data_IF_219083552787
#
_entry.id   IF_219083552787
#
_cell.length_a   1.000
_cell.length_b   1.000
_cell.length_c   1.000
_cell.angle_alpha   90.00
_cell.angle_beta   90.00
_cell.angle_gamma   90.00
#
_symmetry.space_group_name_H-M   'P 1'
#
loop_
_entity.id
_entity.type
_entity.pdbx_description
1 polymer ?
#
# COMPACT_ATOMS: atom_id res chain seq x y z
N UNK A 1 -2.44 -10.49 -12.40
CA UNK A 1 -2.99 -9.56 -12.44
C UNK A 1 -3.21 -9.10 -10.98
N UNK A 2 -2.44 -7.64 -10.81
CA UNK A 2 -2.44 -6.95 -9.71
C UNK A 2 -3.37 -5.71 -9.32
N UNK A 3 -3.79 -5.40 -8.85
CA UNK A 3 -5.19 -4.18 -8.10
C UNK A 3 -5.05 -3.34 -7.06
N UNK A 4 -5.37 -2.15 -7.40
CA UNK A 4 -5.49 -1.15 -6.56
C UNK A 4 -6.63 -1.22 -5.54
N UNK A 5 -7.13 -1.60 -4.04
CA UNK A 5 -8.27 -1.39 -3.50
C UNK A 5 -9.15 -0.44 -3.65
N UNK A 6 -8.39 1.08 -3.99
CA UNK A 6 -8.94 1.90 -4.48
C UNK A 6 -9.61 1.85 -5.76
N UNK A 7 -9.40 0.74 -7.18
CA UNK A 7 -9.98 0.31 -7.77
C UNK A 7 -10.97 -0.84 -8.06
N UNK A 8 -10.43 -1.73 -7.17
CA UNK A 8 -11.50 -2.74 -6.81
C UNK A 8 -12.67 -2.58 -5.63
N UNK A 9 -12.68 -1.70 -5.15
CA UNK A 9 -13.94 -0.94 -4.22
C UNK A 9 -14.86 -0.19 -5.38
N UNK A 10 -16.05 -1.03 -4.92
CA UNK A 10 -17.47 -0.77 -5.93
C UNK A 10 -17.49 -1.79 -7.26
N UNK A 11 -16.35 -2.92 -6.93
CA UNK A 11 -16.40 -4.36 -8.12
C UNK A 11 -17.27 -4.97 -7.56
N UNK A 12 -18.38 -5.32 -8.58
CA UNK A 12 -19.27 -6.58 -8.34
C UNK A 12 -19.12 -7.90 -7.50
N UNK A 13 -19.31 -8.21 -6.78
CA UNK A 13 -19.75 -10.09 -6.64
C UNK A 13 -20.84 -10.64 -6.94
N UNK A 14 -20.77 -11.67 -7.68
CA UNK A 14 -21.12 -13.03 -8.32
C UNK A 14 -21.28 -14.14 -8.07
N UNK A 15 -22.30 -14.71 -8.27
CA UNK A 15 -22.65 -16.18 -7.89
C UNK A 15 -21.91 -16.98 -8.75
N UNK A 16 -20.96 -17.43 -9.29
CA UNK A 16 -20.31 -18.27 -10.45
C UNK A 16 -21.68 -19.01 -11.47
N UNK A 17 -22.39 -19.80 -10.81
CA UNK A 17 -23.61 -20.48 -11.10
C UNK A 17 -24.66 -19.97 -12.52
N UNK A 18 -25.25 -19.03 -11.15
CA UNK A 18 -26.38 -18.31 -11.11
C UNK A 18 -26.01 -17.16 -11.90
N UNK A 19 -25.04 -16.33 -11.75
CA UNK A 19 -24.58 -15.04 -12.08
C UNK A 19 -25.28 -13.98 -11.08
N UNK A 20 -26.32 -14.00 -9.94
CA UNK A 20 -26.47 -13.82 -9.17
C UNK A 20 -25.60 -12.36 -8.27
N UNK A 21 -26.57 -11.50 -8.01
CA UNK A 21 -25.37 -10.62 -7.36
C UNK A 21 -25.51 -10.12 -5.85
N UNK A 22 -24.37 -10.59 -5.62
CA UNK A 22 -24.39 -10.94 -3.80
C UNK A 22 -23.46 -9.21 -3.46
N UNK A 23 -23.51 -8.30 -3.78
CA UNK A 23 -23.32 -6.94 -3.21
C UNK A 23 -21.32 -6.37 -4.03
N UNK A 24 -20.75 -5.38 -2.99
CA UNK A 24 -20.10 -4.51 -3.86
C UNK A 24 -19.25 -4.66 -2.59
N UNK A 25 -17.91 -4.78 -3.58
CA UNK A 25 -16.51 -4.56 -2.27
C UNK A 25 -16.35 -3.13 -1.36
N UNK A 26 -16.34 -3.32 -0.50
CA UNK A 26 -16.09 -1.50 0.62
C UNK A 26 -14.46 -1.41 1.00
N UNK A 27 -14.21 -2.67 1.30
CA UNK A 27 -12.85 -2.92 1.93
C UNK A 27 -12.28 -4.28 1.87
N UNK A 28 -11.02 -4.61 2.50
CA UNK A 28 -10.15 -5.16 2.27
C UNK A 28 -9.66 -5.51 4.04
N UNK A 29 -9.16 -7.03 4.06
CA UNK A 29 -8.44 -7.22 5.44
C UNK A 29 -7.32 -7.88 5.00
N UNK A 30 -6.37 -7.00 5.99
CA UNK A 30 -4.62 -7.40 5.24
C UNK A 30 -4.34 -7.72 6.93
N UNK A 31 -3.74 -8.87 6.47
CA UNK A 31 -3.01 -9.04 7.73
C UNK A 31 -1.47 -8.41 7.66
N UNK A 32 -1.52 -7.97 9.21
CA UNK A 32 -0.60 -6.49 9.32
C UNK A 32 0.84 -7.15 9.54
N UNK A 33 1.20 -8.55 9.66
CA UNK A 33 3.01 -9.05 9.70
C UNK A 33 2.83 -9.15 8.04
N UNK A 34 2.00 -10.42 7.54
CA UNK A 34 2.11 -11.27 6.22
C UNK A 34 2.19 -10.24 5.18
N UNK A 35 1.21 -9.40 5.38
CA UNK A 35 0.96 -8.60 4.10
C UNK A 35 -0.28 -9.41 2.98
N UNK A 36 -0.67 -10.23 3.82
CA UNK A 36 -1.91 -11.66 2.95
C UNK A 36 -2.77 -10.71 2.91
N UNK A 37 -3.90 -10.94 2.17
CA UNK A 37 -5.23 -10.42 1.84
C UNK A 37 -6.15 -11.33 2.97
N UNK A 38 -6.85 -11.38 3.77
CA UNK A 38 -7.46 -12.39 4.62
C UNK A 38 -8.86 -12.21 3.52
N UNK A 39 -9.55 -11.13 3.03
CA UNK A 39 -10.62 -11.30 2.55
C UNK A 39 -10.93 -9.75 2.14
N UNK A 40 -12.35 -9.87 1.94
CA UNK A 40 -13.27 -8.43 1.72
C UNK A 40 -14.14 -7.68 2.28
N UNK A 41 -14.49 -6.96 2.42
CA UNK A 41 -15.82 -6.92 3.09
C UNK A 41 -16.43 -6.33 1.91
N UNK A 42 -18.00 -6.79 1.93
CA UNK A 42 -18.96 -6.88 1.11
C UNK A 42 -20.17 -5.97 1.21
N UNK A 43 -20.75 -5.41 0.55
CA UNK A 43 -22.08 -5.14 1.17
C UNK A 43 -22.66 -4.13 -0.12
N UNK A 44 -24.03 -3.92 0.00
CA UNK A 44 -25.26 -3.66 -1.09
C UNK A 44 -26.47 -4.89 -1.24
N UNK A 45 -27.12 -4.35 -2.27
CA UNK A 45 -27.77 -5.31 -2.93
C UNK A 45 -29.02 -6.27 -1.38
N UNK A 46 -29.06 -5.70 -0.25
CA UNK A 46 -29.58 -6.37 0.56
C UNK A 46 -28.98 -7.11 1.32
N UNK A 47 -27.61 -7.75 0.90
CA UNK A 47 -26.78 -8.25 1.97
C UNK A 47 -25.09 -7.64 2.43
N UNK A 48 -24.83 -7.65 3.51
CA UNK A 48 -23.42 -7.34 3.92
C UNK A 48 -23.02 -8.76 4.22
N UNK A 49 -21.63 -8.56 4.29
CA UNK A 49 -20.61 -9.22 4.61
C UNK A 49 -19.11 -9.77 4.94
N UNK A 50 -18.43 -10.19 5.42
CA UNK A 50 -16.99 -10.25 4.71
C UNK A 50 -16.87 -11.69 3.54
N UNK A 51 -16.64 -11.47 2.80
CA UNK A 51 -15.57 -12.66 1.83
C UNK A 51 -14.53 -12.83 2.30
N UNK A 52 -14.11 -14.43 2.43
CA UNK A 52 -12.88 -14.84 2.57
C UNK A 52 -12.50 -14.94 1.37
N UNK A 53 -10.95 -14.53 1.15
CA UNK A 53 -10.26 -14.83 -0.05
C UNK A 53 -10.05 -16.64 -0.33
N UNK A 54 -10.54 -17.53 0.18
CA UNK A 54 -10.52 -18.68 -0.39
C UNK A 54 -11.86 -19.13 -0.92
N UNK A 55 -12.84 -18.29 -0.66
CA UNK A 55 -13.90 -18.40 -1.57
C UNK A 55 -14.14 -17.51 -2.73
N UNK A 56 -12.95 -16.59 -3.08
CA UNK A 56 -12.74 -16.15 -3.95
C UNK A 56 -12.34 -17.47 -5.46
N UNK A 57 -13.58 -17.40 -6.33
CA UNK A 57 -13.11 -18.44 -7.55
C UNK A 57 -12.69 -17.91 -8.69
N UNK A 58 -12.90 -16.53 -9.27
CA UNK A 58 -12.64 -16.04 -10.27
C UNK A 58 -12.64 -14.13 -9.98
N UNK A 59 -11.48 -14.01 -10.30
CA UNK A 59 -11.21 -12.05 -10.50
C UNK A 59 -10.82 -11.64 -11.65
N UNK A 60 -11.99 -10.90 -12.25
CA UNK A 60 -12.21 -10.26 -13.51
C UNK A 60 -12.51 -8.43 -13.23
N UNK A 61 -13.30 -8.28 -14.21
CA UNK A 61 -14.22 -6.82 -13.61
C UNK A 61 -15.03 -7.19 -12.96
N UNK A 62 -15.41 -8.13 -12.20
CA UNK A 62 -15.77 -8.55 -11.22
C UNK A 62 -15.16 -9.72 -10.80
N UNK A 63 -16.27 -9.90 -8.85
CA UNK A 63 -15.32 -10.67 -8.42
C UNK A 63 -16.63 -12.46 -8.27
N UNK A 64 -16.32 -13.08 -8.88
CA UNK A 64 -16.91 -14.57 -8.75
C UNK A 64 -16.71 -15.64 -7.58
N UNK A 65 -17.62 -15.80 -7.23
CA UNK A 65 -17.54 -16.71 -5.42
C UNK A 65 -18.38 -17.95 -6.10
N UNK A 66 -18.58 -18.89 -5.04
CA UNK A 66 -19.03 -20.34 -5.92
C UNK A 66 -20.48 -20.16 -5.47
N UNK A 67 -20.70 -19.63 -4.10
CA UNK A 67 -22.18 -19.80 -4.11
C UNK A 67 -22.76 -18.08 -3.25
N UNK A 68 -23.40 -17.34 -2.92
CA UNK A 68 -23.78 -16.67 -2.24
C UNK A 68 -23.50 -16.60 -0.83
N UNK A 69 -23.90 -17.84 -0.48
CA UNK A 69 -23.99 -18.24 1.16
C UNK A 69 -22.69 -17.91 1.44
N UNK A 70 -21.07 -17.79 0.49
CA UNK A 70 -19.97 -17.29 1.25
C UNK A 70 -19.90 -16.39 2.23
N UNK A 71 -20.91 -15.04 1.78
CA UNK A 71 -20.65 -14.21 2.55
C UNK A 71 -21.21 -14.25 4.31
N UNK A 72 -20.77 -14.12 4.85
CA UNK A 72 -21.27 -14.15 6.53
C UNK A 72 -20.32 -13.18 7.51
N UNK A 73 -20.83 -13.27 8.35
CA UNK A 73 -20.17 -12.48 9.27
C UNK A 73 -18.74 -12.26 9.46
N UNK A 74 -17.71 -11.31 9.94
CA UNK A 74 -16.05 -11.47 9.64
C UNK A 74 -16.22 -12.42 11.63
N UNK A 75 -16.79 -12.26 12.17
CA UNK A 75 -16.75 -12.79 13.29
C UNK A 75 -16.80 -14.64 12.89
N UNK A 76 -17.83 -15.17 12.11
CA UNK A 76 -17.70 -16.58 11.97
C UNK A 76 -16.33 -16.97 11.87
N UNK A 77 -15.44 -16.27 11.23
CA UNK A 77 -14.28 -17.36 10.94
C UNK A 77 -13.52 -17.05 12.35
N UNK A 78 -13.35 -17.89 12.72
CA UNK A 78 -12.47 -17.92 14.15
C UNK A 78 -10.93 -17.07 13.83
N UNK A 79 -9.96 -17.89 12.88
CA UNK A 79 -9.24 -16.82 12.39
C UNK A 79 -9.21 -15.50 12.53
N UNK A 80 -10.13 -15.22 11.22
CA UNK A 80 -9.98 -13.40 11.43
C UNK A 80 -10.38 -12.51 12.18
N UNK A 81 -11.10 -13.13 13.71
CA UNK A 81 -11.41 -12.44 14.71
C UNK A 81 -9.86 -12.04 15.71
N UNK A 82 -9.04 -12.76 15.10
CA UNK A 82 -7.62 -11.75 16.24
C UNK A 82 -7.14 -11.13 15.48
N UNK A 83 -7.25 -11.59 13.97
CA UNK A 83 -6.51 -10.58 13.04
C UNK A 83 -7.55 -8.53 13.07
N UNK A 84 -9.10 -9.19 12.98
CA UNK A 84 -9.96 -8.12 12.84
C UNK A 84 -9.91 -7.14 14.40
N UNK A 85 -9.53 -7.76 15.40
CA UNK A 85 -9.37 -7.57 16.97
C UNK A 85 -8.11 -7.02 17.03
N UNK A 86 -7.11 -7.10 15.90
CA UNK A 86 -5.72 -6.55 15.87
C UNK A 86 -5.83 -5.25 15.85
N UNK A 87 -5.27 -4.15 16.69
CA UNK A 87 -5.55 -2.66 16.44
C UNK A 87 -4.16 -1.94 15.25
N UNK A 88 -3.23 -3.57 14.77
CA UNK A 88 -2.18 -3.03 13.55
C UNK A 88 -3.18 -3.17 12.23
N UNK A 89 -3.41 -2.17 11.82
CA UNK A 89 -3.97 -2.06 10.57
C UNK A 89 -2.62 -1.46 9.43
N UNK A 90 -2.88 -1.39 8.17
CA UNK A 90 -2.04 -1.31 6.86
C UNK A 90 -2.49 0.26 6.87
N UNK A 91 -3.86 -0.16 6.21
CA UNK A 91 -4.60 0.83 5.34
C UNK A 91 -5.13 1.71 7.26
N UNK A 92 -4.78 3.39 6.17
CA UNK A 92 -4.97 4.38 6.96
C UNK A 92 -3.85 4.80 8.37
N UNK A 93 -3.25 3.98 8.45
CA UNK A 93 -1.97 4.29 9.09
C UNK A 93 -0.77 4.97 8.90
N UNK A 94 0.10 5.57 10.09
CA UNK A 94 1.22 6.37 9.83
C UNK A 94 2.20 5.66 9.02
N UNK A 95 2.71 5.45 7.66
CA UNK A 95 4.50 5.42 7.61
C UNK A 95 5.26 6.41 7.93
N UNK A 96 6.38 5.57 8.11
CA UNK A 96 7.41 6.25 8.70
C UNK A 96 9.17 5.42 8.43
N UNK A 97 9.63 6.43 8.20
CA UNK A 97 11.32 5.85 7.93
C UNK A 97 12.28 5.16 9.22
N UNK A 98 12.61 4.31 9.25
CA UNK A 98 13.39 3.71 10.65
C UNK A 98 14.45 4.77 11.20
N UNK A 99 14.80 5.98 10.16
CA UNK A 99 15.15 7.38 10.83
C UNK A 99 14.11 8.00 11.84
N UNK A 100 12.64 7.79 11.45
CA UNK A 100 11.63 8.39 12.05
C UNK A 100 11.05 9.59 10.89
N UNK A 101 11.53 9.32 9.62
CA UNK A 101 10.72 10.59 9.21
C UNK A 101 9.04 10.39 8.61
N UNK A 102 8.52 10.99 8.53
CA UNK A 102 7.22 10.70 8.31
C UNK A 102 6.77 10.85 7.09
N UNK A 103 6.38 9.80 6.17
CA UNK A 103 6.06 9.59 4.75
C UNK A 103 4.34 10.01 4.17
N UNK A 104 3.93 9.97 5.45
CA UNK A 104 2.22 10.21 5.42
C UNK A 104 1.47 9.15 5.78
N UNK A 105 0.27 8.66 6.14
CA UNK A 105 -0.45 7.81 5.87
C UNK A 105 -0.85 6.55 4.98
N UNK A 106 -0.81 5.36 5.05
CA UNK A 106 -1.37 4.27 3.97
C UNK A 106 -2.41 4.55 3.30
N UNK A 107 -2.80 5.14 2.44
CA UNK A 107 -4.20 5.74 1.52
C UNK A 107 -5.32 4.63 0.95
N UNK A 108 -3.74 3.91 0.55
CA UNK A 108 -4.47 2.78 -0.97
C UNK A 108 -3.31 1.48 -0.79
N UNK A 109 -3.56 0.60 -1.01
CA UNK A 109 -3.23 -0.61 -1.52
C UNK A 109 -2.70 -0.98 -2.63
N UNK A 110 -1.97 -1.89 -3.28
CA UNK A 110 -1.95 -2.65 -4.64
C UNK A 110 -1.99 -4.25 -4.11
N UNK A 111 -2.22 -5.40 -4.56
CA UNK A 111 -2.33 -6.77 -4.41
C UNK A 111 -2.09 -7.85 -5.07
N UNK A 112 -1.35 -8.34 -5.61
CA UNK A 112 -1.65 -9.33 -6.42
C UNK A 112 -3.34 -10.16 -6.18
N UNK A 113 -4.07 -10.46 -7.49
CA UNK A 113 -5.58 -11.48 -7.41
C UNK A 113 -5.33 -12.82 -7.64
N UNK A 114 -3.82 -13.03 -7.91
CA UNK A 114 -3.16 -14.47 -7.92
C UNK A 114 -3.12 -14.94 -6.29
N UNK A 115 -1.59 -14.64 -6.17
CA UNK A 115 -1.44 -14.86 -4.78
C UNK A 115 -1.70 -14.52 -3.41
N UNK A 116 -3.10 -13.53 -3.68
CA UNK A 116 -3.77 -12.36 -2.50
C UNK A 116 -2.20 -12.00 -1.64
N UNK A 117 -1.43 -11.14 -1.90
CA UNK A 117 -0.55 -11.23 -1.53
C UNK A 117 0.15 -9.17 -1.53
N UNK A 118 0.18 -8.29 -0.40
CA UNK A 118 0.33 -6.89 -0.57
C UNK A 118 1.76 -6.92 -1.28
N UNK A 119 1.70 -6.11 -2.56
CA UNK A 119 2.55 -5.35 -3.53
C UNK A 119 2.86 -4.20 -2.47
N UNK A 120 2.55 -3.12 -3.03
CA UNK A 120 2.95 -2.22 -2.75
C UNK A 120 1.57 -1.36 -1.40
N UNK A 121 2.11 -0.49 -1.06
CA UNK A 121 1.52 0.46 -0.64
C UNK A 121 1.72 1.72 -0.67
N UNK A 122 0.38 2.75 -0.70
CA UNK A 122 0.55 4.28 -1.38
C UNK A 122 0.68 5.30 -0.49
N UNK A 123 1.80 5.94 -0.01
CA UNK A 123 1.29 7.15 1.10
C UNK A 123 0.16 8.58 0.63
N UNK A 124 -0.52 8.84 1.48
CA UNK A 124 -0.62 10.13 1.53
C UNK A 124 -0.47 11.40 2.60
N UNK A 125 0.66 12.14 2.03
CA UNK A 125 1.10 13.38 2.94
C UNK A 125 -0.09 14.19 3.26
N UNK A 126 -0.73 14.80 2.52
CA UNK A 126 -1.90 16.00 2.49
C UNK A 126 -2.75 15.39 1.97
N UNK A 127 -3.78 16.34 1.82
CA UNK A 127 -5.41 16.33 1.04
C UNK A 127 -5.09 16.11 -0.19
N UNK A 128 -4.19 16.43 -1.08
CA UNK A 128 -4.05 16.16 -2.47
C UNK A 128 -2.69 15.91 -2.97
N UNK A 129 -1.55 15.27 -2.19
CA UNK A 129 -0.48 15.21 -2.26
C UNK A 129 0.35 13.40 -1.95
N UNK A 130 0.11 12.92 -2.79
CA UNK A 130 0.84 11.49 -2.86
C UNK A 130 1.94 11.59 -2.92
N UNK A 131 2.22 10.42 -1.54
CA UNK A 131 3.93 10.80 -1.36
C UNK A 131 4.00 9.63 -2.84
N UNK A 132 5.85 8.91 -2.78
CA UNK A 132 6.25 7.85 -3.58
C UNK A 132 5.72 6.64 -2.87
N UNK A 133 5.32 5.74 -3.83
CA UNK A 133 4.47 4.10 -3.86
C UNK A 133 5.91 3.60 -2.94
N UNK A 134 5.66 2.79 -2.30
CA UNK A 134 6.83 2.16 -1.23
C UNK A 134 6.21 0.45 -1.53
N UNK A 135 7.30 -0.33 -1.92
CA UNK A 135 6.96 -1.98 -1.92
C UNK A 135 7.06 -2.61 -0.69
N UNK A 136 6.04 -3.71 -0.63
CA UNK A 136 5.99 -4.74 0.66
C UNK A 136 7.68 -5.04 0.85
N UNK A 137 8.43 -4.77 0.19
CA UNK A 137 9.61 -5.21 0.47
C UNK A 137 10.48 -3.96 1.24
N UNK A 138 10.08 -2.89 1.70
CA UNK A 138 10.67 -1.91 2.24
C UNK A 138 10.02 -1.96 3.30
N UNK A 139 8.83 -2.08 3.91
CA UNK A 139 8.01 -2.73 4.88
C UNK A 139 9.12 -3.59 6.22
N UNK A 140 9.44 -2.82 7.30
CA UNK A 140 10.39 -3.41 8.23
C UNK A 140 9.30 -4.18 9.68
N UNK A 141 8.52 -3.50 9.83
CA UNK A 141 7.37 -4.00 10.50
C UNK A 141 5.91 -2.95 10.95
N UNK A 142 4.85 -3.72 11.02
CA UNK A 142 3.94 -2.91 11.16
C UNK A 142 3.57 -2.62 12.75
N UNK A 143 3.41 -1.79 13.01
CA UNK A 143 2.94 -1.50 14.75
C UNK A 143 1.61 -1.36 15.21
N UNK A 144 0.95 -1.01 15.91
CA UNK A 144 -0.22 -0.33 16.63
C UNK A 144 0.20 1.40 16.31
N UNK A 145 1.10 1.72 15.87
CA UNK A 145 1.46 2.80 15.64
C UNK A 145 1.61 3.67 14.45
N UNK A 146 2.46 2.75 13.46
CA UNK A 146 3.26 2.94 12.23
C UNK A 146 3.64 1.77 11.79
N UNK A 147 3.51 2.01 10.23
CA UNK A 147 4.26 1.05 9.48
C UNK A 147 5.42 1.52 9.29
N UNK A 148 6.50 0.76 9.70
CA UNK A 148 8.12 1.47 9.97
C UNK A 148 8.34 0.81 8.36
N UNK A 149 9.19 1.86 7.86
CA UNK A 149 9.55 1.10 6.50
C UNK A 149 11.23 1.35 6.45
N UNK A 150 12.40 0.71 5.84
CA UNK A 150 13.44 1.46 5.47
C UNK A 150 13.81 2.79 5.02
N UNK A 151 14.89 3.30 5.02
CA UNK A 151 15.53 4.61 4.21
C UNK A 151 15.76 4.06 3.58
N UNK A 152 14.79 5.80 2.45
CA UNK A 152 15.43 5.55 1.01
C UNK A 152 17.06 5.41 0.61
N UNK A 153 17.48 4.78 -0.09
CA UNK A 153 18.59 5.15 -0.26
C UNK A 153 18.94 6.31 -1.38
N UNK A 154 18.85 7.60 -0.56
CA UNK A 154 19.33 8.69 -1.39
C UNK A 154 20.47 8.62 -1.99
N UNK A 155 20.70 8.55 -3.32
CA UNK A 155 22.44 9.08 -3.78
C UNK A 155 22.99 10.00 -3.62
N UNK A 156 23.72 10.44 -2.74
CA UNK A 156 24.21 11.74 -2.61
C UNK A 156 24.47 12.69 -4.06
N UNK A 157 23.72 13.70 -4.21
CA UNK A 157 24.31 14.35 -5.58
C UNK A 157 25.96 14.72 -4.90
N UNK A 158 26.47 14.35 -5.55
CA UNK A 158 28.07 15.13 -5.36
C UNK A 158 27.85 16.43 -6.06
N UNK A 159 28.14 17.51 -5.11
CA UNK A 159 28.96 18.91 -5.72
C UNK A 159 29.27 18.51 -6.56
N UNK A 160 28.72 18.55 -8.02
CA UNK A 160 29.87 18.90 -9.23
C UNK A 160 30.18 20.34 -8.59
N UNK A 161 31.49 21.02 -8.58
CA UNK A 161 32.32 21.98 -8.16
C UNK A 161 31.96 22.80 -9.46
N UNK A 162 31.23 23.86 -10.06
CA UNK A 162 31.36 24.34 -11.03
C UNK A 162 32.64 24.83 -11.71
N UNK A 163 33.18 24.68 -12.80
CA UNK A 163 34.14 25.53 -13.44
C UNK A 163 34.55 26.97 -12.74
N UNK A 164 33.58 27.64 -12.65
CA UNK A 164 33.46 29.49 -12.14
C UNK A 164 34.14 29.87 -11.68
N UNK A 165 34.81 28.64 -10.43
CA UNK A 165 35.62 29.03 -9.12
C UNK A 165 36.85 28.87 -8.83
N UNK A 166 37.54 28.50 -10.15
CA UNK A 166 38.65 28.33 -10.56
C UNK A 166 40.16 29.41 -10.81
N UNK A 167 39.21 30.52 -11.93
CA UNK A 167 39.26 31.08 -12.89
C UNK A 167 39.93 33.03 -11.64
N UNK A 168 39.69 32.91 -10.26
CA UNK A 168 39.90 33.74 -9.39
C UNK A 168 40.81 33.30 -9.04
N UNK A 169 41.66 32.69 -9.10
CA UNK A 169 43.22 32.36 -8.42
C UNK A 169 44.39 33.01 -9.07
N UNK A 170 44.18 33.12 -10.56
CA UNK A 170 45.69 33.27 -11.76
C UNK A 170 45.54 34.44 -12.15
N UNK A 171 44.95 35.43 -11.47
CA UNK A 171 45.05 36.53 -11.46
C UNK A 171 45.76 37.77 -10.88
N UNK A 172 47.12 37.07 -9.75
CA UNK A 172 47.27 37.72 -8.60
C UNK A 172 48.75 37.64 -8.62
N UNK A 173 49.33 37.53 -9.86
CA UNK A 173 50.68 36.90 -10.19
C UNK A 173 51.50 38.45 -10.86
N UNK A 174 51.30 40.01 -10.32
CA UNK A 174 51.91 40.54 -10.87
C UNK A 174 53.96 40.31 -10.91
N UNK A 175 54.32 39.68 -12.25
CA UNK A 175 56.01 39.63 -11.80
C UNK A 175 56.31 41.34 -11.71
N UNK A 176 57.30 41.87 -10.78
CA UNK A 176 57.78 42.95 -11.22
C UNK A 176 59.46 42.69 -12.00
N UNK A 177 59.15 43.66 -13.07
CA UNK A 177 60.20 43.76 -13.84
C UNK A 177 61.46 44.06 -13.44
N UNK A 178 62.69 43.64 -13.87
CA UNK A 178 63.86 43.70 -13.56
C UNK A 178 64.16 45.70 -14.09
N UNK A 179 65.38 46.13 -13.37
CA UNK A 179 65.84 47.71 -13.69
C UNK A 179 67.28 47.16 -14.57
#
# INVERSE_FOLDING_TARGET
>A
MHVRLSTCRGMAVLEEGTQDFCGWIHGILLHPETGKVEGFSVGGGGREGFLSRDDVVRWGKCVWVRSVHVLGPLEDIVRLRTIAGDSRHILGQRIRTESGRNLGKCADVQFSTGSFELEWIFPRKLFLFWGTALPRSEIIEVTSAAIIVRDPIVPKKEKIMSPKDSVRLEELVEVPKPS
#
